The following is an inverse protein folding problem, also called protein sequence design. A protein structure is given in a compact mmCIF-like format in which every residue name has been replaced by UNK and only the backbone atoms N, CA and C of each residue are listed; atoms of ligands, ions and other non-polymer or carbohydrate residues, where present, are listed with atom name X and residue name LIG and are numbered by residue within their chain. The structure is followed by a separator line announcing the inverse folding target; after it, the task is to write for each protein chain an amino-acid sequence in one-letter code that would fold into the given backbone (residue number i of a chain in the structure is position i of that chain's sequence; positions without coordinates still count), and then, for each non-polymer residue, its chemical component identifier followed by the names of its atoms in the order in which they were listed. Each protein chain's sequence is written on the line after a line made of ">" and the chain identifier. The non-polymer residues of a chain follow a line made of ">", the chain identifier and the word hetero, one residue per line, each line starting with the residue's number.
data_IF_414582520302
#
_entry.id   IF_414582520302
#
_cell.length_a   1.000
_cell.length_b   1.000
_cell.length_c   1.000
_cell.angle_alpha   90.00
_cell.angle_beta   90.00
_cell.angle_gamma   90.00
#
_symmetry.space_group_name_H-M   'P 1'
#
loop_
_entity.id
_entity.type
_entity.pdbx_description
1 polymer ?
#
# COMPACT_ATOMS: atom_id res chain seq x y z
N UNK A 1 -11.48 -6.32 -18.03
CA UNK A 1 -12.23 -4.66 -17.83
C UNK A 1 -13.06 -4.72 -16.31
N UNK A 2 -12.77 -3.79 -15.75
CA UNK A 2 -13.05 -3.91 -14.26
C UNK A 2 -13.38 -2.42 -13.43
N UNK A 3 -13.98 -1.37 -14.31
CA UNK A 3 -14.90 -0.08 -14.34
C UNK A 3 -15.80 0.05 -14.93
N UNK A 4 -17.06 0.16 -14.91
CA UNK A 4 -18.31 0.32 -15.43
C UNK A 4 -18.28 1.96 -15.65
N UNK A 5 -17.93 2.43 -14.71
CA UNK A 5 -17.88 4.45 -14.30
C UNK A 5 -16.22 4.58 -14.41
N UNK A 6 -15.93 5.83 -15.24
CA UNK A 6 -14.91 6.80 -14.74
C UNK A 6 -14.92 7.28 -12.87
N UNK A 7 -13.97 6.68 -12.76
CA UNK A 7 -13.82 6.73 -10.98
C UNK A 7 -13.76 5.88 -9.97
N UNK A 8 -14.74 4.54 -10.54
CA UNK A 8 -15.01 3.58 -9.56
C UNK A 8 -13.88 2.73 -9.26
N UNK A 9 -13.82 2.81 -7.98
CA UNK A 9 -12.29 1.46 -7.43
C UNK A 9 -12.32 0.33 -8.14
N UNK A 10 -11.06 -0.40 -8.46
CA UNK A 10 -11.71 -1.99 -8.67
C UNK A 10 -12.10 -2.63 -8.29
N UNK A 11 -13.26 -3.22 -8.16
CA UNK A 11 -13.63 -4.42 -6.87
C UNK A 11 -13.02 -5.62 -7.72
N UNK A 12 -12.62 -6.21 -6.24
CA UNK A 12 -12.16 -7.76 -6.09
C UNK A 12 -13.08 -8.57 -6.95
N UNK A 13 -12.83 -9.33 -7.95
CA UNK A 13 -13.85 -10.74 -8.37
C UNK A 13 -14.44 -11.90 -7.78
N UNK A 14 -13.20 -11.94 -6.44
CA UNK A 14 -12.94 -13.13 -5.64
C UNK A 14 -14.65 -13.09 -4.50
N UNK A 15 -15.35 -13.76 -4.30
CA UNK A 15 -15.94 -13.82 -2.99
C UNK A 15 -15.37 -14.22 -2.00
N UNK A 16 -15.87 -13.76 -0.61
CA UNK A 16 -14.92 -14.30 0.55
C UNK A 16 -15.54 -15.63 1.22
N UNK A 17 -16.27 -15.78 1.02
CA UNK A 17 -16.39 -18.01 0.41
C UNK A 17 -15.75 -18.36 -0.08
N UNK A 18 -15.46 -18.29 -1.36
CA UNK A 18 -14.52 -19.02 -1.76
C UNK A 18 -13.07 -18.77 -1.54
N UNK A 19 -12.74 -17.39 -1.03
CA UNK A 19 -11.55 -17.22 -0.29
C UNK A 19 -10.96 -17.65 0.83
N UNK A 20 -12.34 -17.63 1.28
CA UNK A 20 -11.69 -19.03 2.87
C UNK A 20 -11.94 -20.15 2.16
N UNK A 21 -12.31 -20.70 1.32
CA UNK A 21 -12.34 -22.16 1.15
C UNK A 21 -10.80 -22.29 0.24
N UNK A 22 -10.24 -21.40 -0.04
CA UNK A 22 -9.05 -21.68 -1.41
C UNK A 22 -7.53 -21.63 0.05
N UNK A 23 -7.82 -20.43 0.81
CA UNK A 23 -6.65 -20.01 1.11
C UNK A 23 -7.02 -20.00 2.49
N UNK A 24 -8.15 -20.62 3.57
CA UNK A 24 -8.51 -20.53 4.86
C UNK A 24 -8.80 -19.23 5.42
N UNK A 25 -8.69 -18.25 4.87
CA UNK A 25 -8.94 -16.90 5.27
C UNK A 25 -8.78 -16.13 4.25
N UNK A 26 -9.59 -14.90 4.33
CA UNK A 26 -9.84 -13.86 3.17
C UNK A 26 -8.15 -12.92 3.07
N UNK A 27 -7.80 -13.08 1.86
CA UNK A 27 -6.47 -12.29 1.48
C UNK A 27 -7.00 -10.82 1.33
N UNK A 28 -5.76 -9.84 1.87
CA UNK A 28 -6.25 -8.54 2.10
C UNK A 28 -6.01 -8.13 1.12
N UNK A 29 -7.01 -6.85 0.75
CA UNK A 29 -6.98 -6.03 -0.59
C UNK A 29 -6.41 -4.99 -0.87
N UNK A 30 -5.20 -5.55 -2.02
CA UNK A 30 -4.20 -4.39 -1.56
C UNK A 30 -4.63 -3.05 -2.42
N UNK A 31 -5.92 -3.11 -3.02
CA UNK A 31 -6.14 -1.80 -3.68
C UNK A 31 -6.85 -0.90 -2.51
N UNK A 32 -7.52 -1.55 -1.87
CA UNK A 32 -8.10 -0.59 -0.37
C UNK A 32 -6.94 -0.42 0.35
N UNK A 33 -5.85 -1.54 0.67
CA UNK A 33 -4.72 -1.38 1.49
C UNK A 33 -3.66 0.28 0.93
N UNK A 34 -3.67 0.15 -0.83
CA UNK A 34 -2.68 0.99 -1.29
C UNK A 34 -3.30 2.69 -0.42
N UNK A 35 -4.82 3.04 -0.32
CA UNK A 35 -5.01 3.99 -0.24
C UNK A 35 -5.23 4.25 1.27
N UNK A 36 -5.49 3.40 2.03
CA UNK A 36 -5.26 3.51 3.88
C UNK A 36 -3.72 3.80 4.25
N UNK A 37 -2.82 2.80 3.72
CA UNK A 37 -1.50 2.73 4.28
C UNK A 37 -0.23 3.20 3.38
N UNK A 38 -0.74 3.73 1.93
CA UNK A 38 0.34 4.13 1.01
C UNK A 38 1.03 3.33 0.70
N UNK A 39 1.63 4.00 -0.50
CA UNK A 39 2.65 3.51 -1.12
C UNK A 39 3.48 2.70 -0.64
N UNK A 40 4.60 3.31 0.32
CA UNK A 40 5.42 2.59 0.99
C UNK A 40 5.28 1.17 1.82
N UNK A 41 4.40 1.12 2.16
CA UNK A 41 3.58 -0.09 2.54
C UNK A 41 3.61 -1.54 2.27
N UNK A 42 2.63 -1.17 0.74
CA UNK A 42 2.82 -2.24 -0.76
C UNK A 42 3.85 -2.16 -0.94
N UNK A 43 4.73 -1.68 -1.13
CA UNK A 43 6.15 -1.97 -1.30
C UNK A 43 7.03 -2.82 -0.05
N UNK A 44 6.68 -2.47 0.88
CA UNK A 44 7.66 -3.32 1.91
C UNK A 44 6.60 -4.54 2.37
N UNK A 45 5.56 -5.15 2.16
CA UNK A 45 4.67 -6.18 2.10
C UNK A 45 4.99 -6.94 1.09
N UNK A 46 5.26 -6.91 -0.34
CA UNK A 46 5.39 -7.41 -1.38
C UNK A 46 6.73 -7.82 -1.44
N UNK A 47 7.71 -7.00 -0.72
CA UNK A 47 9.09 -7.36 -0.59
C UNK A 47 9.48 -8.49 1.06
N UNK A 48 7.89 -8.87 1.39
CA UNK A 48 8.05 -9.14 3.12
C UNK A 48 7.72 -10.59 3.30
N UNK A 49 7.62 -10.82 2.34
CA UNK A 49 7.39 -12.82 1.87
C UNK A 49 8.80 -13.81 2.77
N UNK A 50 8.22 -14.56 3.26
CA UNK A 50 9.09 -15.23 3.53
C UNK A 50 8.31 -17.05 3.47
N UNK A 51 9.32 -17.57 3.41
CA UNK A 51 8.63 -19.21 3.59
C UNK A 51 8.68 -19.55 4.73
N UNK A 52 7.41 -20.24 5.37
CA UNK A 52 6.75 -20.79 6.58
C UNK A 52 6.00 -21.67 6.44
N UNK A 53 6.37 -23.10 6.87
CA UNK A 53 5.62 -24.36 6.54
C UNK A 53 4.29 -24.61 7.82
N UNK A 54 4.77 -23.69 8.80
CA UNK A 54 3.76 -23.74 9.81
C UNK A 54 2.07 -22.89 9.40
N UNK A 55 2.60 -21.56 8.27
CA UNK A 55 1.16 -21.51 7.69
C UNK A 55 0.32 -22.50 6.69
N UNK A 56 -0.80 -21.91 6.27
CA UNK A 56 -2.11 -22.46 5.46
C UNK A 56 -1.39 -22.42 4.02
N UNK A 57 -0.68 -21.30 3.59
CA UNK A 57 -0.14 -21.27 2.46
C UNK A 57 0.95 -21.58 2.04
N UNK A 58 1.97 -21.70 3.13
CA UNK A 58 3.21 -22.55 3.39
C UNK A 58 4.17 -21.06 3.13
N UNK A 59 3.59 -19.42 3.13
CA UNK A 59 4.04 -18.31 3.27
C UNK A 59 3.71 -17.48 4.32
N UNK A 60 4.59 -16.32 4.93
CA UNK A 60 4.54 -15.82 5.99
C UNK A 60 4.79 -14.57 5.72
N UNK A 61 5.07 -13.35 6.37
CA UNK A 61 5.17 -11.91 6.23
C UNK A 61 5.50 -11.15 7.28
N UNK A 62 6.42 -9.97 7.34
CA UNK A 62 7.09 -9.49 8.47
C UNK A 62 6.42 -8.37 8.81
N UNK A 63 5.28 -7.67 8.28
CA UNK A 63 4.55 -6.58 8.21
C UNK A 63 3.02 -7.10 8.86
N UNK A 64 2.76 -8.49 8.16
CA UNK A 64 1.53 -8.88 8.55
C UNK A 64 1.27 -10.44 8.60
N UNK A 65 1.68 -11.02 9.79
CA UNK A 65 1.73 -12.14 10.65
C UNK A 65 0.83 -13.12 10.11
N UNK A 66 0.77 -14.16 9.75
CA UNK A 66 -0.06 -15.19 9.32
C UNK A 66 -0.87 -15.07 8.20
N UNK A 67 -0.19 -14.50 7.24
CA UNK A 67 -0.84 -13.73 5.77
C UNK A 67 -1.57 -14.57 5.06
N UNK A 68 -2.61 -14.58 5.37
CA UNK A 68 -3.69 -15.19 3.77
C UNK A 68 -3.47 -15.51 2.55
N UNK A 69 -2.19 -14.86 2.50
CA UNK A 69 -2.02 -15.00 0.99
C UNK A 69 -0.13 -15.46 0.46
N UNK A 70 -0.58 -16.45 -0.36
CA UNK A 70 0.92 -16.81 -1.02
C UNK A 70 1.40 -15.80 -1.85
N UNK A 71 3.17 -16.19 -1.91
CA UNK A 71 3.54 -15.21 -2.43
C UNK A 71 3.62 -15.42 -3.79
N UNK A 72 2.91 -14.48 -4.35
CA UNK A 72 3.01 -14.51 -5.82
C UNK A 72 4.47 -13.84 -6.74
N UNK A 73 5.11 -13.24 -6.42
CA UNK A 73 5.83 -13.35 -6.82
C UNK A 73 7.26 -14.04 -6.96
N UNK A 74 6.90 -14.95 -6.13
CA UNK A 74 7.71 -15.93 -5.66
C UNK A 74 9.06 -16.46 -6.78
N UNK A 75 8.78 -16.52 -7.63
CA UNK A 75 9.37 -16.99 -8.96
C UNK A 75 10.49 -16.00 -9.50
N UNK A 76 9.99 -14.56 -9.36
CA UNK A 76 11.14 -13.80 -9.34
C UNK A 76 12.30 -13.09 -8.27
N UNK A 77 11.63 -13.13 -7.26
CA UNK A 77 12.69 -12.45 -5.88
C UNK A 77 13.48 -14.11 -5.44
N UNK A 78 12.45 -15.39 -5.80
CA UNK A 78 13.51 -16.72 -5.09
C UNK A 78 12.62 -17.11 -3.64
N UNK A 79 13.24 -17.88 -3.00
CA UNK A 79 12.39 -18.33 -1.92
C UNK A 79 13.71 -17.87 -0.72
N UNK A 80 13.28 -17.44 0.41
CA UNK A 80 13.61 -17.12 1.19
C UNK A 80 13.00 -17.54 2.75
N UNK A 81 13.81 -18.18 3.73
CA UNK A 81 13.34 -18.33 5.34
C UNK A 81 14.04 -17.06 6.08
N UNK A 82 12.96 -16.75 7.04
CA UNK A 82 13.50 -15.85 8.27
C UNK A 82 14.23 -16.72 8.98
N UNK A 83 15.03 -15.48 9.42
CA UNK A 83 16.20 -16.40 10.55
C UNK A 83 16.17 -15.18 11.84
N UNK A 84 15.72 -16.42 12.73
CA UNK A 84 14.96 -15.69 14.19
C UNK A 84 16.64 -15.97 15.26
N UNK A 85 17.15 -14.67 15.54
CA UNK A 85 17.81 -15.07 17.06
C UNK A 85 17.21 -15.05 18.38
N UNK A 86 17.36 -16.02 19.39
CA UNK A 86 17.08 -15.25 20.58
C UNK A 86 17.28 -14.24 20.95
N UNK A 87 16.92 -13.10 21.39
CA UNK A 87 17.37 -11.97 22.16
C UNK A 87 17.81 -12.81 23.68
N UNK A 88 18.69 -11.43 24.44
CA UNK A 88 19.11 -11.82 25.73
C UNK A 88 17.12 -12.00 26.96
N UNK A 89 16.63 -11.35 26.34
CA UNK A 89 15.29 -11.56 27.32
C UNK A 89 14.31 -12.47 26.78
N UNK A 90 14.44 -13.65 25.74
CA UNK A 90 13.60 -14.76 25.28
C UNK A 90 12.63 -14.38 24.18
N UNK A 91 13.08 -12.88 23.90
CA UNK A 91 12.21 -12.64 22.28
C UNK A 91 12.87 -13.28 21.08
N UNK A 92 12.34 -13.60 20.41
CA UNK A 92 12.73 -14.04 18.75
C UNK A 92 12.70 -12.93 18.19
N UNK A 93 14.08 -12.36 17.67
CA UNK A 93 14.15 -11.29 16.88
C UNK A 93 14.24 -11.51 15.06
N UNK A 94 13.55 -11.10 14.59
CA UNK A 94 14.07 -11.28 12.63
C UNK A 94 15.28 -10.80 12.68
N UNK A 95 16.54 -11.67 12.40
CA UNK A 95 18.00 -11.15 11.91
C UNK A 95 17.95 -11.38 10.80
N UNK A 96 17.30 -11.81 10.31
CA UNK A 96 17.41 -11.36 8.45
C UNK A 96 16.35 -12.43 7.83
N UNK A 97 17.25 -12.82 6.16
CA UNK A 97 16.24 -13.85 5.70
C UNK A 97 17.79 -14.73 5.47
N UNK A 98 17.55 -16.25 4.90
CA UNK A 98 18.42 -16.80 4.30
C UNK A 98 17.69 -17.05 3.37
N UNK A 99 18.13 -17.34 2.19
CA UNK A 99 18.49 -17.13 0.84
C UNK A 99 18.03 -19.07 0.28
N UNK A 100 16.72 -19.58 0.18
CA UNK A 100 17.01 -21.22 -0.51
C UNK A 100 17.31 -21.35 -1.41
N UNK A 101 16.71 -20.37 -2.38
CA UNK A 101 16.27 -20.51 -4.09
C UNK A 101 16.95 -18.73 -4.47
N UNK A 102 17.77 -19.14 -5.48
CA UNK A 102 17.94 -17.59 -6.13
C UNK A 102 16.14 -17.51 -7.35
N UNK A 103 15.87 -16.40 -7.65
CA UNK A 103 14.44 -16.25 -8.35
C UNK A 103 15.42 -15.83 -9.96
N UNK A 104 14.45 -15.89 -10.92
CA UNK A 104 14.62 -15.18 -11.93
C UNK A 104 15.30 -14.03 -11.94
N UNK A 105 15.32 -13.15 -11.33
CA UNK A 105 15.32 -11.21 -11.38
C UNK A 105 16.92 -11.45 -10.08
N UNK A 106 17.77 -10.68 -10.03
CA UNK A 106 18.60 -10.05 -9.01
C UNK A 106 17.62 -8.98 -7.78
N UNK A 107 18.17 -8.64 -7.05
CA UNK A 107 17.74 -8.39 -5.81
C UNK A 107 17.20 -6.82 -6.28
N UNK A 108 18.03 -6.04 -7.12
CA UNK A 108 18.34 -4.50 -7.71
C UNK A 108 16.72 -4.76 -8.21
N UNK A 109 16.93 -5.24 -9.72
CA UNK A 109 15.91 -5.31 -10.80
C UNK A 109 14.60 -6.07 -9.71
N UNK A 110 14.47 -6.91 -8.99
CA UNK A 110 13.26 -7.44 -8.08
C UNK A 110 12.77 -6.28 -7.20
N UNK A 111 13.72 -5.31 -6.75
CA UNK A 111 13.32 -3.94 -6.01
C UNK A 111 12.84 -3.10 -6.95
N UNK A 112 13.30 -2.77 -8.06
CA UNK A 112 12.67 -2.11 -9.00
C UNK A 112 11.41 -2.29 -9.86
N UNK A 113 11.16 -3.42 -10.11
CA UNK A 113 10.09 -3.62 -10.39
C UNK A 113 8.81 -3.80 -9.40
N UNK A 114 9.28 -4.14 -8.44
CA UNK A 114 7.95 -3.67 -7.17
C UNK A 114 7.92 -2.74 -6.87
N UNK A 115 9.26 -1.37 -7.24
CA UNK A 115 8.31 -0.34 -7.24
C UNK A 115 7.64 0.47 -8.19
N UNK A 116 7.30 -0.48 -9.56
CA UNK A 116 7.21 0.18 -10.36
C UNK A 116 5.53 -0.55 -10.27
N UNK A 117 5.42 -1.78 -10.06
CA UNK A 117 4.00 -2.48 -9.90
C UNK A 117 3.11 -1.57 -8.52
N UNK A 118 4.18 -0.90 -7.78
CA UNK A 118 3.52 -0.20 -6.46
C UNK A 118 2.72 0.89 -7.27
N UNK A 119 3.76 1.73 -7.68
CA UNK A 119 3.51 2.65 -8.71
C UNK A 119 2.16 2.99 -9.37
N UNK A 120 2.52 1.93 -10.14
CA UNK A 120 0.76 1.41 -10.96
C UNK A 120 -0.17 0.95 -9.99
N UNK A 121 -0.20 0.33 -9.01
CA UNK A 121 -1.36 0.15 -8.14
C UNK A 121 -1.82 1.74 -7.33
N UNK A 122 -0.88 2.32 -7.12
CA UNK A 122 -1.26 3.85 -6.67
C UNK A 122 -1.75 4.96 -7.36
N UNK A 123 -1.61 4.15 -8.82
CA UNK A 123 -1.91 5.43 -10.27
C UNK A 123 -4.00 4.65 -10.12
N UNK A 124 -3.70 3.65 -10.33
CA UNK A 124 -4.71 2.62 -10.55
C UNK A 124 -6.09 3.38 -9.15
N UNK A 125 -5.71 3.03 -8.00
CA UNK A 125 -6.64 3.51 -6.61
C UNK A 125 -6.62 5.01 -6.77
N UNK A 126 -5.39 6.38 -7.42
CA UNK A 126 -6.17 7.74 -7.49
C UNK A 126 -5.84 7.98 -9.11
N UNK A 127 -6.69 7.53 -10.20
CA UNK A 127 -6.32 7.90 -11.48
C UNK A 127 -6.17 9.72 -11.41
N UNK A 128 -7.41 10.10 -10.73
CA UNK A 128 -7.29 11.96 -10.63
C UNK A 128 -6.57 12.46 -9.79
N UNK A 129 -4.87 11.69 -9.24
CA UNK A 129 -4.26 12.30 -8.19
C UNK A 129 -3.28 13.95 -8.86
N UNK A 130 -2.83 13.79 -10.46
CA UNK A 130 -2.65 15.11 -10.68
C UNK A 130 -3.47 16.07 -10.65
N UNK A 131 -4.77 15.97 -11.48
CA UNK A 131 -5.80 17.01 -11.36
C UNK A 131 -6.00 17.97 -10.49
N UNK A 132 -6.23 16.76 -9.12
CA UNK A 132 -6.29 17.37 -7.61
C UNK A 132 -5.59 17.96 -7.63
N UNK A 133 -4.59 17.90 -7.40
CA UNK A 133 -3.47 19.26 -6.96
C UNK A 133 -3.46 20.10 -8.03
N UNK A 134 -3.75 20.22 -9.39
CA UNK A 134 -3.89 21.71 -10.01
C UNK A 134 -5.10 22.34 -9.33
N UNK A 135 -5.98 21.66 -9.46
CA UNK A 135 -7.50 22.63 -9.38
C UNK A 135 -7.10 22.73 -7.57
N UNK A 136 -6.87 21.88 -6.49
CA UNK A 136 -6.48 22.14 -5.33
C UNK A 136 -5.80 23.92 -4.88
N UNK A 137 -4.35 23.22 -5.97
CA UNK A 137 -3.55 24.92 -5.88
C UNK A 137 -4.23 26.24 -6.39
N UNK A 138 -5.26 26.36 -7.18
CA UNK A 138 -5.73 27.04 -7.60
C UNK A 138 -7.28 27.77 -6.51
N UNK A 139 -7.72 26.97 -6.20
CA UNK A 139 -8.60 26.68 -4.93
C UNK A 139 -8.42 27.37 -3.64
N UNK A 140 -6.86 27.14 -3.43
CA UNK A 140 -5.94 27.49 -2.18
C UNK A 140 -5.95 29.65 -2.39
N UNK A 141 -5.32 29.96 -3.67
CA UNK A 141 -5.02 30.96 -4.15
C UNK A 141 -6.36 31.82 -4.25
N UNK A 142 -7.49 31.22 -4.53
CA UNK A 142 -8.82 32.22 -4.74
C UNK A 142 -9.11 32.03 -2.73
N UNK A 143 -9.29 30.89 -2.18
CA UNK A 143 -9.49 31.12 -0.74
C UNK A 143 -8.58 32.61 0.18
N UNK A 144 -7.24 32.68 -0.51
CA UNK A 144 -6.79 33.60 0.15
C UNK A 144 -6.79 35.06 -0.22
N UNK A 145 -6.69 35.04 -1.88
CA UNK A 145 -7.57 36.92 -1.95
C UNK A 145 -8.86 36.86 -1.94
N UNK A 146 -9.85 36.02 -1.36
CA UNK A 146 -11.14 35.83 -1.16
C UNK A 146 -10.79 36.27 0.74
N UNK A 147 -10.37 35.53 1.46
CA UNK A 147 -9.68 36.05 3.12
C UNK A 147 -9.37 37.36 2.81
N UNK A 148 -8.60 38.05 1.82
CA UNK A 148 -8.13 39.31 1.97
C UNK A 148 -9.10 39.99 1.73
N UNK A 149 -9.72 39.87 1.00
CA UNK A 149 -10.63 40.96 0.40
C UNK A 149 -12.48 41.10 1.97
N UNK A 150 -12.29 39.92 2.44
CA UNK A 150 -13.39 39.50 3.41
C UNK A 150 -12.74 40.13 4.53
N UNK A 151 -11.48 40.31 4.53
CA UNK A 151 -10.96 40.87 6.28
C UNK A 151 -10.74 42.41 5.80
N UNK A 152 -11.22 42.96 4.62
CA UNK A 152 -10.67 44.44 4.23
C UNK A 152 -12.31 44.68 4.62
N UNK A 153 -13.48 44.30 3.89
CA UNK A 153 -14.83 44.49 3.99
C UNK A 153 -15.06 44.36 5.71
N UNK A 154 -14.65 43.33 6.17
CA UNK A 154 -14.74 43.58 7.73
C UNK A 154 -14.46 44.43 8.53
N UNK A 155 -13.17 45.00 8.27
CA UNK A 155 -12.99 46.24 8.68
C UNK A 155 -13.43 47.40 8.06
N UNK A 156 -13.84 47.46 7.23
CA UNK A 156 -14.35 48.73 6.65
C UNK A 156 -16.48 48.54 8.21
N UNK A 157 -16.69 47.68 7.58
CA UNK A 157 -18.12 47.68 8.18
C UNK A 157 -17.94 47.70 9.48
N UNK A 158 -16.96 46.97 10.50
CA UNK A 158 -16.76 47.56 12.11
C UNK A 158 -15.94 49.05 12.10
N UNK A 159 -15.74 49.62 11.33
CA UNK A 159 -14.66 51.39 11.63
C UNK A 159 -16.27 51.98 11.96
N UNK A 160 -17.39 51.78 11.96
CA UNK A 160 -18.58 52.70 12.63
C UNK A 160 -19.37 51.87 13.82
N UNK A 161 -18.77 51.09 14.02
CA UNK A 161 -19.02 50.48 15.50
C UNK A 161 -18.10 50.89 16.60
N UNK A 162 -17.28 51.68 16.82
CA UNK A 162 -15.94 52.43 17.42
C UNK A 162 -15.98 53.50 17.59
#
# INVERSE_FOLDING_TARGET
>A
FAAEKPGELMKVTMSDQDAKSWFGVVPPDLTLTARSRGPDWIYTYLRGFYRDESTATGWNNTLYPNVAMPHVLYEWEGMRKATYETSADDTKLLVGFEQLNSGTMSAQEYDSAIRDLTNFMVYLAEPAKLVRYRIGFWVMVFMLVFVGLSYLLKKEYWRDVH
#
